data_IF_564659537165
#
_entry.id   IF_564659537165
#
_cell.length_a   1.000
_cell.length_b   1.000
_cell.length_c   1.000
_cell.angle_alpha   90.00
_cell.angle_beta   90.00
_cell.angle_gamma   90.00
#
_symmetry.space_group_name_H-M   'P 1'
#
loop_
_entity.id
_entity.type
_entity.pdbx_description
1 polymer ?
#
# COMPACT_ATOMS: atom_id res chain seq x y z
N UNK A 1 27.54 -0.51 -15.26
CA UNK A 1 26.66 -1.03 -14.03
C UNK A 1 25.44 0.46 -14.19
N UNK A 2 24.30 -0.15 -13.89
CA UNK A 2 23.23 0.47 -14.27
C UNK A 2 23.26 1.50 -12.70
N UNK A 3 22.70 2.90 -12.93
CA UNK A 3 22.77 3.69 -11.74
C UNK A 3 21.89 3.44 -11.01
N UNK A 4 21.65 2.97 -9.53
CA UNK A 4 21.01 2.62 -8.69
C UNK A 4 19.76 3.64 -8.42
N UNK A 5 18.87 3.72 -9.48
CA UNK A 5 17.29 4.34 -9.64
C UNK A 5 16.90 4.33 -8.17
N UNK A 6 16.75 5.47 -7.20
CA UNK A 6 16.09 4.78 -6.01
C UNK A 6 15.00 6.29 -6.51
N UNK A 7 13.93 6.37 -6.20
CA UNK A 7 12.75 7.68 -6.35
C UNK A 7 11.94 7.54 -4.72
N UNK A 8 11.42 8.36 -3.86
CA UNK A 8 9.86 8.61 -3.79
C UNK A 8 8.69 8.78 -4.33
N UNK A 9 7.77 7.57 -4.10
CA UNK A 9 6.63 7.79 -4.49
C UNK A 9 5.41 7.64 -3.06
N UNK A 10 4.61 9.17 -3.03
CA UNK A 10 3.68 8.92 -2.23
C UNK A 10 2.40 7.91 -2.63
N UNK A 11 2.19 7.50 -1.44
CA UNK A 11 1.09 5.80 -2.05
C UNK A 11 0.24 5.80 -0.50
N UNK A 12 -0.92 6.20 -0.64
CA UNK A 12 -2.00 6.15 0.33
C UNK A 12 -2.45 4.64 0.06
N UNK A 13 -2.21 3.03 1.06
CA UNK A 13 -2.30 2.34 0.55
C UNK A 13 -3.75 2.03 0.93
N UNK A 14 -4.67 2.87 1.69
CA UNK A 14 -5.53 2.42 1.91
C UNK A 14 -6.69 3.46 1.18
N UNK A 15 -6.22 3.98 -0.06
CA UNK A 15 -7.00 3.97 -1.15
C UNK A 15 -6.76 3.41 -2.41
N UNK A 16 -7.43 2.57 -3.38
CA UNK A 16 -7.38 2.05 -3.84
C UNK A 16 -7.16 2.80 -5.50
N UNK A 17 -7.49 3.71 -6.03
CA UNK A 17 -6.92 4.27 -6.78
C UNK A 17 -5.79 5.29 -6.64
N UNK A 18 -5.71 5.21 -5.19
CA UNK A 18 -3.75 5.44 -5.02
C UNK A 18 -2.79 4.96 -5.45
N UNK A 19 -3.25 3.59 -5.14
CA UNK A 19 -2.51 2.39 -5.50
C UNK A 19 -1.89 2.07 -7.04
N UNK A 20 -3.18 2.32 -7.46
CA UNK A 20 -3.14 2.07 -9.01
C UNK A 20 -2.65 3.22 -9.99
N UNK A 21 -3.01 4.53 -9.71
CA UNK A 21 -2.06 5.36 -9.83
C UNK A 21 -0.44 5.73 -9.49
N UNK A 22 -0.16 5.17 -8.51
CA UNK A 22 1.53 4.70 -8.08
C UNK A 22 2.02 3.74 -8.56
N UNK A 23 1.52 2.46 -9.02
CA UNK A 23 1.52 1.94 -9.95
C UNK A 23 1.96 1.62 -11.42
N UNK A 24 1.00 2.78 -11.91
CA UNK A 24 1.43 3.01 -13.34
C UNK A 24 2.51 4.00 -13.49
N UNK A 25 2.91 4.89 -12.54
CA UNK A 25 3.56 5.61 -12.38
C UNK A 25 5.15 5.05 -12.26
N UNK A 26 5.08 4.01 -10.93
CA UNK A 26 6.30 3.50 -10.85
C UNK A 26 6.71 2.91 -12.34
N UNK A 27 5.91 2.11 -12.44
CA UNK A 27 5.80 1.20 -14.67
C UNK A 27 6.41 2.36 -15.61
N UNK A 28 5.83 3.06 -15.21
CA UNK A 28 6.42 4.07 -16.64
C UNK A 28 7.67 4.71 -16.16
N UNK A 29 8.26 5.00 -15.39
CA UNK A 29 9.76 5.52 -15.26
C UNK A 29 10.76 4.52 -14.76
N UNK A 30 10.19 3.32 -14.07
CA UNK A 30 11.23 2.82 -13.35
C UNK A 30 11.62 0.99 -14.13
N UNK A 31 10.35 0.59 -14.97
CA UNK A 31 9.74 -0.45 -15.19
C UNK A 31 8.69 -1.38 -14.84
N UNK A 32 8.97 -2.86 -14.79
CA UNK A 32 8.04 -3.73 -14.35
C UNK A 32 8.81 -4.13 -12.99
N UNK A 33 7.82 -4.00 -11.86
CA UNK A 33 8.24 -4.37 -10.47
C UNK A 33 8.37 -5.97 -10.38
N UNK A 34 9.72 -6.87 -9.81
CA UNK A 34 10.11 -8.02 -9.52
C UNK A 34 9.57 -8.37 -8.13
N UNK A 35 10.13 -7.44 -7.42
CA UNK A 35 9.85 -7.67 -5.98
C UNK A 35 8.45 -6.92 -5.09
N UNK A 36 7.28 -7.22 -4.62
CA UNK A 36 6.88 -6.77 -3.81
C UNK A 36 6.40 -7.13 -2.17
N UNK A 37 7.17 -5.81 -1.26
CA UNK A 37 6.92 -6.12 0.00
C UNK A 37 6.16 -4.96 0.51
N UNK A 38 4.66 -6.10 0.78
CA UNK A 38 3.62 -5.70 1.98
C UNK A 38 4.03 -5.37 3.04
N UNK A 39 4.67 -4.29 3.35
CA UNK A 39 5.00 -3.77 4.58
C UNK A 39 3.76 -2.83 5.23
N UNK A 40 2.97 -1.78 4.93
CA UNK A 40 2.41 -1.01 5.51
C UNK A 40 1.62 -1.75 6.73
N UNK A 41 1.70 -1.20 7.41
CA UNK A 41 0.24 -1.90 8.76
C UNK A 41 -0.21 -0.43 9.57
N UNK A 42 -1.13 -0.40 10.05
CA UNK A 42 -1.53 0.17 11.38
C UNK A 42 -2.20 -0.84 12.41
N UNK A 43 -1.94 0.00 14.00
CA UNK A 43 -3.02 -0.59 14.69
C UNK A 43 -3.95 0.27 15.60
N UNK A 44 -4.92 -0.37 16.10
CA UNK A 44 -5.81 0.81 16.74
C UNK A 44 -4.95 0.52 18.16
N UNK A 45 -4.77 -0.46 18.89
CA UNK A 45 -4.10 -0.10 19.95
C UNK A 45 -5.26 -0.74 20.93
N UNK A 46 -6.48 -0.82 20.70
CA UNK A 46 -7.66 -0.86 21.62
C UNK A 46 -8.14 -2.80 21.52
N UNK A 47 -9.00 -2.94 23.14
CA UNK A 47 -9.65 -4.10 23.09
C UNK A 47 -10.17 -4.37 21.76
N UNK A 48 -10.94 -5.71 21.12
CA UNK A 48 -11.69 -5.31 19.88
C UNK A 48 -13.21 -5.20 20.29
N UNK A 49 -13.42 -5.26 21.69
CA UNK A 49 -14.79 -4.68 21.86
C UNK A 49 -15.06 -3.49 22.31
N UNK A 50 -14.16 -2.68 22.15
CA UNK A 50 -13.88 -1.44 22.62
C UNK A 50 -13.33 -0.70 21.66
N UNK A 51 -12.95 -1.19 19.84
CA UNK A 51 -12.46 -0.69 18.94
C UNK A 51 -13.65 0.21 18.65
N UNK A 52 -13.19 1.52 17.99
CA UNK A 52 -14.24 2.15 17.87
C UNK A 52 -14.25 1.89 15.96
N UNK A 53 -15.47 1.65 15.16
CA UNK A 53 -15.38 1.11 13.85
C UNK A 53 -14.61 1.43 12.85
N UNK A 54 -14.41 2.74 12.80
CA UNK A 54 -13.47 3.90 11.91
C UNK A 54 -11.94 3.47 12.17
N UNK A 55 -11.24 2.91 13.32
CA UNK A 55 -10.17 1.86 13.76
C UNK A 55 -9.92 0.85 13.62
N UNK A 56 -11.59 -0.18 13.23
CA UNK A 56 -11.27 -1.10 12.47
C UNK A 56 -11.04 -0.92 11.22
N UNK A 57 -12.01 -0.68 10.32
CA UNK A 57 -12.40 0.17 9.28
C UNK A 57 -10.83 0.29 8.44
N UNK A 58 -9.84 1.31 9.21
CA UNK A 58 -8.70 1.83 8.33
C UNK A 58 -8.01 0.72 8.52
N UNK A 59 -7.70 -0.14 9.76
CA UNK A 59 -6.93 -1.43 10.10
C UNK A 59 -7.07 -2.35 9.08
N UNK A 60 -8.63 -2.79 8.56
CA UNK A 60 -8.69 -3.52 7.41
C UNK A 60 -8.38 -3.04 6.00
N UNK A 61 -8.75 -1.89 5.58
CA UNK A 61 -8.59 -1.30 4.72
C UNK A 61 -6.67 -1.04 4.54
N UNK A 62 -5.73 -1.05 5.40
CA UNK A 62 -4.31 -1.15 5.01
C UNK A 62 -3.90 -2.43 5.29
N UNK A 63 -4.27 -2.77 6.70
CA UNK A 63 -3.60 -4.44 6.47
C UNK A 63 -3.89 -5.49 6.03
N UNK A 64 -5.28 -5.49 5.48
CA UNK A 64 -5.56 -6.47 4.69
C UNK A 64 -6.33 -5.48 3.03
N UNK A 65 -6.96 -5.17 2.81
CA UNK A 65 -7.04 -4.47 1.56
C UNK A 65 -6.16 -4.32 0.76
N UNK A 66 -5.53 -3.38 0.78
CA UNK A 66 -3.81 -2.48 0.30
C UNK A 66 -3.38 -4.02 -0.04
N UNK A 67 -3.04 -5.14 0.60
CA UNK A 67 -2.11 -5.95 0.28
C UNK A 67 -2.82 -6.90 -1.40
N UNK A 68 -4.12 -6.86 -1.49
CA UNK A 68 -4.74 -7.59 -2.84
C UNK A 68 -4.42 -6.34 -4.24
N UNK A 69 -5.23 -4.77 -3.47
CA UNK A 69 -4.75 -3.70 -4.45
C UNK A 69 -3.17 -3.90 -5.39
N UNK A 70 -2.17 -3.87 -4.27
CA UNK A 70 -0.91 -3.47 -4.28
C UNK A 70 -0.42 -5.05 -5.73
N UNK A 71 -0.98 -6.38 -4.59
CA UNK A 71 -0.74 -7.46 -5.57
C UNK A 71 -1.24 -7.07 -7.28
N UNK A 72 -2.55 -6.54 -7.37
CA UNK A 72 -3.12 -6.72 -8.56
C UNK A 72 -3.09 -5.24 -9.18
N UNK A 73 -2.84 -4.86 -8.73
CA UNK A 73 -1.85 -3.42 -9.81
C UNK A 73 -0.67 -3.32 -10.08
N UNK A 74 0.47 -3.87 -9.22
CA UNK A 74 1.85 -4.70 -10.16
C UNK A 74 1.45 -5.50 -11.36
#
# INVERSE_FOLDING_TARGET
>A
ARPRLAGPYTCDVSARHSVYAAAERVRAEVGDVTVLVNNAGVVSGKPLLECPDELLERTMAVNCHALFWVSFAL
#
